data_IF_593008662644
#
_entry.id   IF_593008662644
#
_cell.length_a   1.000
_cell.length_b   1.000
_cell.length_c   1.000
_cell.angle_alpha   90.00
_cell.angle_beta   90.00
_cell.angle_gamma   90.00
#
_symmetry.space_group_name_H-M   'P 1'
#
loop_
_entity.id
_entity.type
_entity.pdbx_description
1 polymer ?
#
# COMPACT_ATOMS: atom_id res chain seq x y z
N UNK A 1 2.40 13.14 -5.30
CA UNK A 1 2.22 14.17 -5.18
C UNK A 1 0.48 13.97 -4.64
N UNK A 2 -0.68 13.55 -5.86
CA UNK A 2 -1.92 13.59 -5.34
C UNK A 2 -2.48 13.02 -4.09
N UNK A 3 -1.46 11.80 -3.98
CA UNK A 3 -1.70 10.80 -2.57
C UNK A 3 -1.38 11.87 -1.19
N UNK A 4 -0.87 12.88 -1.29
CA UNK A 4 -0.18 13.50 -0.22
C UNK A 4 -0.83 15.12 0.00
N UNK A 5 -1.49 15.44 -1.26
CA UNK A 5 -1.89 16.91 -0.85
C UNK A 5 -2.47 17.21 0.46
N UNK A 6 -3.47 16.52 1.01
CA UNK A 6 -3.79 16.49 2.37
C UNK A 6 -2.87 16.30 3.09
N UNK A 7 -2.01 15.74 3.28
CA UNK A 7 -1.05 15.02 5.14
C UNK A 7 -0.56 16.55 5.21
N UNK A 8 -0.76 16.83 6.45
CA UNK A 8 0.08 17.80 7.12
C UNK A 8 1.43 17.25 6.86
N UNK A 9 2.34 18.23 7.34
CA UNK A 9 3.65 17.61 7.50
C UNK A 9 5.12 16.83 6.40
N UNK A 10 3.80 17.15 5.55
CA UNK A 10 4.74 16.16 3.99
C UNK A 10 4.28 17.07 2.85
N UNK A 11 5.41 17.34 2.47
CA UNK A 11 5.34 18.46 1.05
C UNK A 11 5.83 17.68 -0.11
N UNK A 12 5.21 16.94 -0.98
CA UNK A 12 6.12 16.66 -2.39
C UNK A 12 6.00 17.25 -3.66
N UNK A 13 7.53 17.73 -4.25
CA UNK A 13 7.46 19.05 -5.02
C UNK A 13 6.28 18.71 -6.45
N UNK A 14 5.55 20.43 -6.73
CA UNK A 14 4.49 19.69 -7.71
C UNK A 14 5.59 19.52 -9.38
N UNK A 15 5.09 18.72 -10.05
CA UNK A 15 5.86 18.56 -11.63
C UNK A 15 4.79 19.46 -12.75
N UNK A 16 5.87 20.03 -13.54
CA UNK A 16 5.25 20.97 -14.56
C UNK A 16 5.27 19.87 -15.39
N UNK A 17 4.33 19.49 -16.06
CA UNK A 17 3.82 18.64 -16.87
C UNK A 17 4.76 19.20 -18.88
N UNK A 18 4.10 20.65 -18.97
CA UNK A 18 4.39 21.26 -19.91
C UNK A 18 6.03 21.58 -20.03
N UNK A 19 6.90 21.48 -18.94
CA UNK A 19 8.30 21.77 -19.17
C UNK A 19 9.24 20.41 -18.51
N UNK A 20 8.33 19.11 -18.83
CA UNK A 20 8.83 17.64 -18.50
C UNK A 20 8.88 16.89 -20.06
N UNK A 21 9.85 15.86 -20.27
CA UNK A 21 10.06 15.17 -21.39
C UNK A 21 10.48 14.23 -20.65
N UNK A 22 10.70 12.99 -21.50
CA UNK A 22 11.47 11.88 -21.60
C UNK A 22 12.54 12.03 -20.78
N UNK A 23 13.19 12.79 -20.74
CA UNK A 23 14.93 13.00 -20.31
C UNK A 23 15.14 13.95 -19.43
N UNK A 24 13.77 14.88 -19.12
CA UNK A 24 13.98 16.33 -18.38
C UNK A 24 12.99 16.38 -17.13
N UNK A 25 13.00 16.05 -16.08
CA UNK A 25 11.98 16.14 -14.91
C UNK A 25 12.09 18.03 -14.56
N UNK A 26 10.91 18.65 -14.59
CA UNK A 26 10.77 19.96 -14.22
C UNK A 26 9.50 19.71 -13.04
N UNK A 27 10.23 20.27 -12.16
CA UNK A 27 9.51 20.09 -10.39
C UNK A 27 9.54 21.57 -10.15
N UNK A 28 9.10 21.95 -9.15
CA UNK A 28 8.95 23.07 -8.10
C UNK A 28 10.49 23.11 -7.42
N UNK A 29 11.08 24.56 -7.08
CA UNK A 29 12.52 24.54 -6.16
C UNK A 29 11.95 23.72 -4.77
N UNK A 30 13.18 22.72 -4.62
CA UNK A 30 12.68 22.78 -3.03
C UNK A 30 13.75 23.75 -2.19
N UNK A 31 12.73 24.85 -1.46
CA UNK A 31 13.34 25.49 -0.52
C UNK A 31 13.09 24.84 0.73
N UNK A 32 14.41 24.40 1.75
CA UNK A 32 14.84 24.17 2.97
C UNK A 32 15.73 24.05 3.04
N UNK A 33 15.86 23.28 4.56
CA UNK A 33 17.03 22.79 5.15
C UNK A 33 16.90 20.93 4.87
N UNK A 34 18.28 20.58 5.02
CA UNK A 34 18.91 19.15 4.39
C UNK A 34 18.53 18.78 6.22
N UNK A 35 17.38 17.39 6.07
CA UNK A 35 17.44 16.86 7.49
C UNK A 35 18.56 16.51 8.37
N UNK A 36 19.46 16.36 7.58
CA UNK A 36 20.61 15.93 7.93
C UNK A 36 21.30 17.44 8.86
N UNK A 37 20.80 17.92 8.92
CA UNK A 37 21.41 19.94 9.56
C UNK A 37 20.50 20.31 11.04
N UNK A 38 20.87 19.39 11.66
CA UNK A 38 19.99 19.01 13.03
C UNK A 38 20.22 20.70 13.90
N UNK A 39 21.29 21.28 13.77
CA UNK A 39 21.60 22.44 14.02
C UNK A 39 20.97 23.43 13.99
N UNK A 40 20.80 23.46 12.13
CA UNK A 40 20.16 24.59 11.45
C UNK A 40 18.94 24.43 11.77
N UNK A 41 18.10 23.21 12.12
CA UNK A 41 16.64 23.18 11.97
C UNK A 41 16.42 23.42 13.13
N UNK A 42 16.99 22.91 14.70
CA UNK A 42 16.68 23.82 15.77
C UNK A 42 16.85 25.12 15.79
N UNK A 43 17.86 26.00 15.19
CA UNK A 43 17.90 27.25 15.25
C UNK A 43 16.49 28.16 14.99
N UNK A 44 16.32 27.22 13.17
CA UNK A 44 14.81 27.36 12.86
C UNK A 44 13.53 26.96 13.20
N UNK A 45 13.50 26.62 14.67
CA UNK A 45 12.46 26.47 15.95
C UNK A 45 12.21 25.25 15.23
N UNK A 46 12.44 24.62 14.23
CA UNK A 46 11.63 23.14 14.14
C UNK A 46 11.92 22.16 14.96
N UNK A 47 10.60 21.60 15.54
CA UNK A 47 10.45 20.63 16.26
C UNK A 47 11.31 19.17 16.10
N UNK A 48 12.18 18.79 16.24
CA UNK A 48 12.88 17.41 15.83
C UNK A 48 11.87 16.39 15.93
N UNK A 49 11.51 16.12 17.45
CA UNK A 49 10.50 15.23 17.83
C UNK A 49 9.36 15.54 17.07
N UNK A 50 8.67 15.77 16.49
CA UNK A 50 7.47 16.11 15.51
C UNK A 50 8.34 15.61 14.52
N UNK A 51 8.80 15.96 14.00
CA UNK A 51 9.85 15.75 12.64
C UNK A 51 10.00 14.33 12.56
N UNK A 52 10.90 13.79 13.79
CA UNK A 52 11.33 12.13 13.68
C UNK A 52 9.81 11.78 13.30
N UNK A 53 8.68 12.02 14.23
CA UNK A 53 7.54 11.04 14.73
C UNK A 53 6.22 11.57 13.11
N UNK A 54 6.07 12.63 12.41
CA UNK A 54 5.60 12.95 10.97
C UNK A 54 6.51 11.91 10.06
N UNK A 55 7.90 11.48 9.72
CA UNK A 55 8.39 11.22 9.10
C UNK A 55 8.37 9.42 8.79
N UNK A 56 8.26 9.08 10.20
CA UNK A 56 7.59 7.47 10.50
C UNK A 56 6.69 7.21 9.83
N UNK A 57 5.08 8.09 10.02
CA UNK A 57 4.02 8.15 9.84
C UNK A 57 3.59 8.54 8.71
N UNK A 58 4.15 9.45 8.01
CA UNK A 58 4.38 9.20 6.22
C UNK A 58 4.38 8.40 5.40
N UNK A 59 5.64 7.70 6.00
CA UNK A 59 6.21 6.65 5.36
C UNK A 59 5.10 5.43 5.18
N UNK A 60 4.31 5.25 6.68
CA UNK A 60 3.84 4.39 6.48
C UNK A 60 2.33 4.27 6.22
N UNK A 61 1.89 5.74 5.89
CA UNK A 61 0.87 6.30 5.45
C UNK A 61 1.06 5.53 3.63
N UNK A 62 2.01 6.30 3.16
CA UNK A 62 2.39 5.80 1.51
C UNK A 62 2.50 4.37 1.43
N UNK A 63 3.06 3.22 2.50
CA UNK A 63 2.94 2.01 2.18
C UNK A 63 1.58 1.79 2.44
N UNK A 64 0.93 1.62 3.53
CA UNK A 64 -0.39 1.34 3.97
C UNK A 64 -1.52 1.73 3.31
N UNK A 65 -1.85 2.87 3.12
CA UNK A 65 -2.86 3.81 2.93
C UNK A 65 -2.84 3.76 1.23
N UNK A 66 -1.57 4.35 1.14
CA UNK A 66 -1.58 4.55 -0.78
C UNK A 66 -1.01 3.64 -1.45
N UNK A 67 -0.37 2.52 -0.91
CA UNK A 67 0.01 0.93 -1.33
C UNK A 67 1.49 2.03 -2.60
N UNK A 68 1.64 3.28 -2.52
CA UNK A 68 2.99 4.28 -3.15
C UNK A 68 3.47 4.24 -2.25
N UNK A 69 4.78 4.25 -2.59
CA UNK A 69 5.70 4.71 -1.44
C UNK A 69 6.73 4.70 -1.89
N UNK A 70 8.01 5.99 -1.00
CA UNK A 70 9.51 6.68 -2.07
C UNK A 70 9.95 5.22 -1.49
N UNK A 71 10.78 4.65 -2.29
CA UNK A 71 12.04 3.49 -2.36
C UNK A 71 13.51 3.82 -1.54
N UNK A 72 13.88 5.20 -0.96
CA UNK A 72 14.64 5.30 -0.32
C UNK A 72 14.42 6.57 -0.14
N UNK A 73 14.23 6.74 1.10
CA UNK A 73 14.14 8.09 2.09
C UNK A 73 15.53 8.11 3.23
N UNK A 74 16.70 7.83 2.40
CA UNK A 74 17.81 8.27 2.87
C UNK A 74 17.52 9.83 3.58
N UNK A 75 18.15 10.62 4.38
CA UNK A 75 18.86 11.45 4.91
C UNK A 75 18.93 12.83 3.68
N UNK A 76 19.45 12.21 2.62
CA UNK A 76 19.84 12.83 1.40
C UNK A 76 19.20 13.03 0.83
N UNK A 77 17.69 12.80 0.61
CA UNK A 77 16.61 12.86 -0.32
C UNK A 77 15.05 13.40 0.52
N UNK A 78 16.05 14.29 1.72
CA UNK A 78 14.79 14.50 3.16
C UNK A 78 15.12 16.11 3.14
N UNK A 79 14.30 17.12 2.90
CA UNK A 79 14.29 18.14 3.40
C UNK A 79 13.35 18.85 3.96
N UNK A 80 13.35 19.88 4.74
CA UNK A 80 12.25 20.55 5.68
C UNK A 80 12.71 21.99 5.24
N UNK A 81 11.16 22.49 5.11
CA UNK A 81 10.83 23.96 5.00
C UNK A 81 10.72 24.04 6.68
N UNK A 82 10.79 25.85 6.07
CA UNK A 82 10.66 26.80 7.67
C UNK A 82 9.30 26.53 8.48
N UNK A 83 8.41 25.55 7.93
CA UNK A 83 7.16 25.71 8.63
C UNK A 83 7.50 23.82 9.29
N UNK A 84 8.46 23.48 9.01
CA UNK A 84 8.68 21.97 9.90
C UNK A 84 8.01 20.90 9.35
N UNK A 85 7.54 21.22 7.80
CA UNK A 85 7.28 20.24 6.72
C UNK A 85 8.21 19.18 5.84
N UNK A 86 7.90 17.82 5.95
CA UNK A 86 9.22 17.00 4.88
C UNK A 86 9.27 17.19 3.77
N UNK A 87 10.49 17.69 2.99
CA UNK A 87 10.12 17.80 1.63
C UNK A 87 11.02 16.35 1.04
N UNK A 88 10.61 15.44 0.33
CA UNK A 88 11.24 14.38 -0.32
C UNK A 88 11.75 14.71 -1.77
N UNK A 89 12.79 14.38 -1.86
CA UNK A 89 13.18 14.30 -3.18
C UNK A 89 13.68 12.86 -3.63
N UNK A 90 14.23 12.97 -5.12
CA UNK A 90 14.49 11.81 -6.19
C UNK A 90 13.74 10.90 -5.62
N UNK A 91 12.72 10.89 -6.31
CA UNK A 91 11.66 9.93 -6.79
C UNK A 91 12.11 8.91 -8.13
N UNK A 92 13.32 8.91 -7.76
CA UNK A 92 13.78 7.29 -8.85
C UNK A 92 13.62 5.71 -8.52
N UNK A 93 13.53 5.95 -7.19
CA UNK A 93 13.63 4.28 -6.58
C UNK A 93 11.80 4.67 -5.94
N UNK A 94 10.54 3.72 -6.08
CA UNK A 94 9.26 3.87 -5.55
C UNK A 94 9.21 2.58 -5.69
N UNK A 95 7.99 1.94 -4.35
CA UNK A 95 7.39 1.19 -4.51
C UNK A 95 6.19 1.00 -4.76
N UNK A 96 5.63 -0.15 -4.62
CA UNK A 96 3.81 -0.45 -4.99
C UNK A 96 3.44 -1.85 -4.09
N UNK A 97 2.85 -1.81 -3.61
CA UNK A 97 2.28 -2.52 -3.00
C UNK A 97 0.79 -2.58 -3.41
N UNK A 98 0.10 -4.05 -3.92
CA UNK A 98 -1.37 -4.10 -3.69
C UNK A 98 -1.97 -4.13 -2.48
N UNK A 99 -3.35 -4.40 -2.98
CA UNK A 99 -4.42 -4.18 -1.49
C UNK A 99 -4.16 -5.23 -0.86
N UNK A 100 -3.86 -6.26 -1.47
CA UNK A 100 -4.35 -7.30 -0.15
C UNK A 100 -2.28 -7.46 0.46
N UNK A 101 -1.30 -7.35 -0.50
CA UNK A 101 -0.11 -6.94 0.56
C UNK A 101 -0.10 -5.63 1.24
N UNK A 102 -0.95 -4.49 1.18
CA UNK A 102 -1.19 -3.75 2.25
C UNK A 102 -2.26 -3.97 3.60
N UNK A 103 -3.09 -5.11 3.33
CA UNK A 103 -3.72 -5.02 4.37
C UNK A 103 -2.94 -6.35 5.07
N UNK A 104 -2.49 -7.20 4.58
CA UNK A 104 -1.46 -8.27 5.38
C UNK A 104 -0.19 -7.78 6.07
N UNK A 105 0.33 -6.83 5.12
CA UNK A 105 1.45 -5.92 5.96
C UNK A 105 1.15 -5.14 7.59
N UNK A 106 -0.14 -4.53 7.01
CA UNK A 106 -0.82 -3.69 8.46
C UNK A 106 -1.31 -4.55 9.72
N UNK A 107 -1.69 -5.81 9.18
CA UNK A 107 -1.86 -6.81 10.31
C UNK A 107 -0.75 -7.09 10.88
N UNK A 108 0.59 -7.41 10.26
CA UNK A 108 1.33 -8.45 10.38
C UNK A 108 2.42 -6.89 11.98
N UNK A 109 2.45 -5.71 10.99
CA UNK A 109 2.85 -4.86 11.79
C UNK A 109 1.82 -4.67 13.21
N UNK A 110 0.70 -4.46 13.05
CA UNK A 110 -0.35 -4.40 14.54
C UNK A 110 0.18 -6.03 15.08
N UNK A 111 0.20 -6.95 14.81
CA UNK A 111 0.26 -7.96 15.30
C UNK A 111 1.10 -8.31 16.20
N UNK A 112 2.28 -7.39 15.77
CA UNK A 112 3.80 -7.41 16.51
C UNK A 112 3.97 -6.28 17.31
N UNK A 113 2.67 -5.28 16.73
CA UNK A 113 2.61 -4.00 18.44
C UNK A 113 2.07 -4.55 19.23
N UNK A 114 0.96 -5.96 18.73
CA UNK A 114 -0.16 -6.25 19.49
C UNK A 114 0.64 -7.54 20.31
N UNK A 115 1.91 -8.19 20.76
CA UNK A 115 2.75 -8.83 20.77
C UNK A 115 1.92 -10.37 20.40
N UNK A 116 1.06 -10.47 19.25
CA UNK A 116 0.11 -11.41 19.10
C UNK A 116 0.76 -12.24 17.79
N UNK A 117 1.77 -13.01 18.24
CA UNK A 117 2.61 -13.62 17.12
C UNK A 117 1.71 -15.11 16.52
N UNK A 118 1.48 -15.16 17.71
CA UNK A 118 0.26 -16.75 16.60
C UNK A 118 -0.46 -15.74 15.38
N UNK A 119 -1.03 -14.85 15.21
CA UNK A 119 -1.94 -13.90 15.02
C UNK A 119 -0.74 -13.28 13.58
N UNK A 120 0.36 -12.68 13.89
CA UNK A 120 1.35 -12.66 12.90
C UNK A 120 1.85 -13.54 12.31
N UNK A 121 1.65 -14.92 12.89
CA UNK A 121 2.36 -16.24 12.13
C UNK A 121 0.53 -16.37 10.99
N UNK A 122 -0.36 -16.74 11.49
CA UNK A 122 -1.10 -17.13 10.73
C UNK A 122 -1.66 -16.12 9.37
N UNK A 123 -1.26 -14.70 9.69
CA UNK A 123 -1.33 -13.91 8.42
C UNK A 123 -0.31 -13.86 7.64
N UNK A 124 1.36 -14.44 7.78
CA UNK A 124 2.29 -15.04 7.05
C UNK A 124 1.54 -15.90 6.18
N UNK A 125 1.26 -16.80 6.85
CA UNK A 125 0.40 -17.98 5.85
C UNK A 125 -0.57 -17.85 5.15
N UNK A 126 -1.76 -16.92 5.21
CA UNK A 126 -2.74 -16.36 4.64
C UNK A 126 -2.13 -15.72 3.26
N UNK A 127 -0.92 -14.64 3.43
CA UNK A 127 -0.27 -14.33 2.50
C UNK A 127 0.73 -15.01 1.81
N UNK A 128 1.00 -16.75 1.84
CA UNK A 128 1.32 -17.12 1.15
C UNK A 128 2.92 -16.86 0.91
N UNK A 129 3.58 -16.09 2.23
CA UNK A 129 4.50 -15.73 2.34
C UNK A 129 5.81 -17.25 3.58
N UNK A 130 4.62 -18.08 3.54
CA UNK A 130 5.40 -19.11 4.44
C UNK A 130 5.00 -20.69 3.84
N UNK A 131 5.91 -21.26 3.36
CA UNK A 131 5.31 -22.71 2.88
C UNK A 131 4.19 -23.61 3.76
N UNK A 132 3.17 -24.01 2.83
CA UNK A 132 2.16 -24.55 4.25
C UNK A 132 2.52 -25.93 4.86
N UNK A 133 3.27 -26.07 4.80
CA UNK A 133 4.26 -27.46 5.19
C UNK A 133 4.71 -27.09 6.42
N UNK A 134 5.33 -25.68 6.68
CA UNK A 134 5.84 -25.33 7.71
C UNK A 134 4.87 -25.33 8.71
N UNK A 135 5.44 -25.43 10.29
CA UNK A 135 5.04 -25.44 11.50
C UNK A 135 4.62 -23.75 11.56
N UNK A 136 3.45 -23.62 11.87
CA UNK A 136 2.47 -22.33 11.96
C UNK A 136 3.08 -22.20 13.75
N UNK A 137 3.17 -23.38 14.73
CA UNK A 137 3.73 -22.88 16.11
C UNK A 137 5.17 -22.58 16.52
N UNK A 138 6.13 -22.69 15.38
CA UNK A 138 7.75 -22.78 15.18
C UNK A 138 8.01 -21.67 14.91
N UNK A 139 6.95 -21.33 13.61
CA UNK A 139 6.66 -19.86 13.25
C UNK A 139 6.62 -18.74 13.82
N UNK A 140 5.78 -19.05 14.80
CA UNK A 140 5.27 -17.89 16.09
C UNK A 140 6.10 -17.92 16.57
N UNK A 141 6.93 -19.18 17.43
CA UNK A 141 8.16 -19.04 18.41
C UNK A 141 8.87 -17.96 17.17
N UNK A 142 9.88 -18.25 16.61
CA UNK A 142 10.64 -17.86 15.60
C UNK A 142 10.53 -16.20 15.89
N UNK A 143 9.46 -15.75 15.46
CA UNK A 143 8.73 -14.21 15.13
C UNK A 143 8.90 -13.67 16.54
N UNK A 144 8.63 -14.79 17.46
CA UNK A 144 8.09 -13.91 18.75
C UNK A 144 9.57 -14.04 19.23
N UNK A 145 10.92 -14.93 19.14
CA UNK A 145 12.40 -14.46 19.39
C UNK A 145 12.66 -13.27 18.80
N UNK A 146 12.18 -13.03 17.90
CA UNK A 146 12.74 -11.17 17.57
C UNK A 146 11.82 -10.21 17.78
N UNK A 147 10.68 -10.59 17.99
CA UNK A 147 9.27 -9.69 18.57
C UNK A 147 9.92 -8.95 20.20
N UNK A 148 9.80 -10.04 21.01
CA UNK A 148 10.15 -9.81 22.32
C UNK A 148 11.12 -9.30 22.56
N UNK A 149 12.18 -8.53 22.38
CA UNK A 149 13.34 -8.59 23.16
C UNK A 149 13.57 -6.68 22.39
N UNK A 150 12.49 -6.52 21.23
CA UNK A 150 12.45 -5.15 21.01
C UNK A 150 11.51 -4.44 22.07
N UNK A 151 10.71 -5.22 22.80
CA UNK A 151 9.48 -4.60 23.56
C UNK A 151 10.33 -4.21 24.95
N UNK A 152 11.20 -5.02 25.42
CA UNK A 152 12.05 -5.34 26.28
C UNK A 152 12.76 -4.49 26.67
N UNK A 153 13.47 -4.12 26.03
CA UNK A 153 14.77 -3.27 25.55
C UNK A 153 14.74 -1.52 25.72
N UNK A 154 15.86 -0.90 26.57
CA UNK A 154 15.29 0.33 26.35
C UNK A 154 15.53 0.67 24.89
N UNK A 155 15.21 1.85 24.10
CA UNK A 155 14.99 2.26 23.15
C UNK A 155 16.50 2.64 22.14
N UNK A 156 17.35 2.91 23.36
CA UNK A 156 18.76 3.13 22.69
C UNK A 156 19.44 1.91 22.15
N UNK A 157 19.19 0.31 22.84
CA UNK A 157 19.63 -0.65 22.41
C UNK A 157 19.52 -1.68 21.46
N UNK A 158 17.98 -1.12 20.88
CA UNK A 158 17.79 -1.49 19.83
C UNK A 158 18.23 -1.30 18.37
N UNK A 159 18.96 -2.40 17.67
CA UNK A 159 19.56 -1.96 16.32
C UNK A 159 19.03 -2.38 15.25
N UNK A 160 17.79 -1.04 14.46
CA UNK A 160 17.07 -1.71 12.95
C UNK A 160 17.90 -2.70 12.54
N UNK A 161 19.34 -2.51 12.20
CA UNK A 161 19.76 -3.14 11.28
C UNK A 161 20.03 -5.58 12.13
N UNK A 162 19.96 -5.35 12.98
CA UNK A 162 20.19 -6.56 14.02
C UNK A 162 18.49 -7.35 13.92
N UNK A 163 17.39 -6.66 13.77
CA UNK A 163 16.55 -6.65 13.83
C UNK A 163 16.13 -7.51 12.28
N UNK A 164 16.43 -6.61 11.15
CA UNK A 164 16.61 -6.85 9.84
C UNK A 164 17.69 -7.80 9.82
N UNK A 165 18.64 -8.47 10.37
CA UNK A 165 19.27 -9.51 10.17
C UNK A 165 18.39 -10.64 10.56
N UNK A 166 18.03 -10.27 11.38
CA UNK A 166 16.75 -11.65 12.18
C UNK A 166 16.13 -12.03 11.54
N UNK A 167 15.27 -11.42 10.74
CA UNK A 167 13.96 -11.51 10.15
C UNK A 167 14.63 -12.01 8.67
N UNK A 168 15.70 -11.97 8.33
CA UNK A 168 15.97 -12.82 6.77
C UNK A 168 16.95 -14.15 7.53
N UNK A 169 17.08 -14.02 8.77
CA UNK A 169 17.19 -15.95 9.39
C UNK A 169 15.91 -16.43 9.48
N UNK A 170 14.75 -15.72 9.78
CA UNK A 170 13.93 -16.23 9.72
C UNK A 170 13.24 -16.76 8.41
N UNK A 171 13.56 -15.65 7.66
CA UNK A 171 13.10 -15.80 6.22
C UNK A 171 13.96 -17.01 5.08
N UNK A 172 15.14 -17.38 5.83
CA UNK A 172 15.82 -18.12 5.06
C UNK A 172 15.25 -19.54 5.61
N UNK A 173 15.08 -19.72 7.62
CA UNK A 173 14.87 -20.61 7.81
C UNK A 173 13.67 -21.39 7.39
N UNK A 174 12.33 -20.63 7.11
CA UNK A 174 11.39 -21.14 6.56
C UNK A 174 10.82 -21.50 5.49
N UNK A 175 12.21 -21.10 4.88
CA UNK A 175 12.14 -20.97 2.83
C UNK A 175 11.16 -20.01 2.77
N UNK A 176 10.61 -18.61 3.75
CA UNK A 176 9.93 -18.09 2.74
C UNK A 176 9.94 -17.43 1.43
N UNK A 177 8.87 -16.82 0.81
CA UNK A 177 8.30 -16.26 -0.49
C UNK A 177 8.96 -14.89 -0.67
N UNK A 178 10.25 -14.56 -1.26
CA UNK A 178 9.94 -13.17 -0.97
C UNK A 178 10.05 -12.32 -2.31
N UNK A 179 8.97 -10.90 -1.59
CA UNK A 179 8.75 -10.11 -3.04
C UNK A 179 9.45 -8.98 -2.73
N UNK A 180 9.86 -8.98 -3.78
CA UNK A 180 10.96 -7.00 -4.23
C UNK A 180 9.85 -6.15 -3.82
N UNK A 181 9.05 -5.77 -3.70
CA UNK A 181 8.11 -4.75 -3.09
C UNK A 181 8.02 -4.94 -1.38
N UNK A 182 7.80 -5.74 -0.65
CA UNK A 182 8.35 -6.21 0.56
C UNK A 182 9.69 -6.00 1.55
N UNK A 183 10.48 -6.44 0.20
CA UNK A 183 12.50 -6.39 0.75
C UNK A 183 12.46 -4.75 0.48
N UNK A 184 12.02 -4.49 -0.33
CA UNK A 184 12.29 -2.63 -0.55
C UNK A 184 11.76 -1.83 1.05
N UNK A 185 10.27 -2.06 1.23
CA UNK A 185 10.00 -1.89 2.45
C UNK A 185 10.75 -2.24 3.60
N UNK A 186 11.02 -3.42 3.84
CA UNK A 186 11.50 -3.80 5.28
C UNK A 186 13.20 -2.93 5.40
N UNK A 187 13.62 -2.49 3.96
CA UNK A 187 15.17 -1.44 4.00
C UNK A 187 14.91 -0.57 4.19
N UNK A 188 13.86 0.34 3.75
CA UNK A 188 13.37 1.41 3.65
C UNK A 188 12.92 2.01 5.05
N UNK A 189 11.98 0.57 5.88
CA UNK A 189 11.85 1.19 7.39
C UNK A 189 12.83 1.55 8.36
N UNK A 190 14.06 0.10 8.27
CA UNK A 190 14.92 0.46 8.68
C UNK A 190 16.02 1.93 8.25
N UNK A 191 15.64 2.39 7.29
CA UNK A 191 16.62 3.66 6.90
C UNK A 191 15.85 4.50 7.62
N UNK A 192 14.18 5.18 7.68
CA UNK A 192 13.48 5.68 8.11
C UNK A 192 13.88 5.64 9.74
N UNK A 193 13.47 4.44 10.39
CA UNK A 193 13.74 4.64 11.48
C UNK A 193 15.35 5.28 12.21
N UNK A 194 16.20 5.15 11.59
CA UNK A 194 17.73 5.50 11.58
C UNK A 194 18.07 6.79 11.81
N UNK A 195 16.85 7.00 10.51
CA UNK A 195 16.79 8.75 10.54
C UNK A 195 15.95 9.50 11.84
N UNK A 196 15.29 8.88 11.68
CA UNK A 196 14.20 9.34 13.14
C UNK A 196 14.62 9.35 14.16
N UNK A 197 15.71 8.51 14.45
CA UNK A 197 16.49 8.39 15.65
C UNK A 197 17.71 9.38 15.82
N UNK A 198 18.24 9.10 14.28
CA UNK A 198 18.97 10.75 14.43
C UNK A 198 18.45 12.15 14.86
N UNK A 199 17.20 12.37 14.55
CA UNK A 199 16.44 13.65 14.82
C UNK A 199 16.34 13.75 16.60
N UNK A 200 15.55 12.63 17.19
CA UNK A 200 15.34 12.40 18.53
C UNK A 200 15.61 10.66 18.56
N UNK A 201 16.88 10.28 19.54
CA UNK A 201 16.94 9.25 20.24
C UNK A 201 15.77 8.25 20.71
N UNK A 202 15.03 9.02 21.26
CA UNK A 202 13.61 8.40 21.99
C UNK A 202 12.50 7.97 20.84
N UNK A 203 13.17 7.96 19.66
CA UNK A 203 11.82 7.78 18.77
C UNK A 203 11.51 6.24 18.77
N UNK A 204 10.19 6.08 19.00
CA UNK A 204 9.96 4.15 19.01
C UNK A 204 8.75 4.24 18.28
N UNK A 205 9.72 3.65 17.00
CA UNK A 205 8.92 2.90 15.14
C UNK A 205 7.78 2.65 15.88
N UNK A 206 7.56 1.72 16.88
CA UNK A 206 6.39 0.95 17.13
C UNK A 206 5.08 1.74 17.61
N UNK A 207 5.25 2.69 18.71
CA UNK A 207 4.76 3.49 19.09
C UNK A 207 3.90 4.36 18.15
N UNK A 208 5.08 4.85 17.59
CA UNK A 208 4.57 6.08 16.74
C UNK A 208 3.51 5.50 15.40
N UNK A 209 3.96 4.13 14.69
CA UNK A 209 3.38 3.63 14.18
C UNK A 209 1.78 3.08 14.03
N UNK A 210 1.42 2.77 15.73
CA UNK A 210 0.69 2.13 15.73
C UNK A 210 -0.94 2.95 15.64
N UNK A 211 -1.22 4.80 15.60
CA UNK A 211 -2.28 5.26 15.13
C UNK A 211 -1.94 5.29 14.15
N UNK A 212 -1.13 5.10 12.72
CA UNK A 212 -1.29 5.13 11.25
C UNK A 212 -2.27 3.72 10.93
N UNK A 213 -1.33 2.43 11.68
CA UNK A 213 -2.08 1.27 11.47
C UNK A 213 -3.37 0.77 12.27
N UNK A 214 -3.71 1.33 13.15
CA UNK A 214 -5.15 1.40 13.80
C UNK A 214 -5.94 1.87 12.50
N UNK A 215 -5.88 3.70 12.71
CA UNK A 215 -6.52 4.21 11.27
C UNK A 215 -7.35 3.37 10.33
N UNK A 216 -5.96 2.92 9.20
CA UNK A 216 -6.53 2.28 8.82
C UNK A 216 -6.91 0.65 8.49
N UNK A 217 -6.41 -0.21 9.76
CA UNK A 217 -6.93 -1.22 10.19
C UNK A 217 -8.91 -0.83 10.19
N UNK A 218 -9.17 0.07 10.73
CA UNK A 218 -10.01 0.25 11.10
C UNK A 218 -11.33 0.78 9.69
N UNK A 219 -10.20 1.68 8.70
CA UNK A 219 -11.20 2.02 7.70
C UNK A 219 -11.01 1.08 6.70
N UNK A 220 -10.76 -0.11 6.54
CA UNK A 220 -10.85 -1.32 5.50
C UNK A 220 -11.88 -2.15 6.18
N UNK A 221 -11.88 -2.03 7.86
CA UNK A 221 -13.15 -3.01 8.15
C UNK A 221 -14.30 -2.48 8.00
N UNK A 222 -14.46 -0.84 8.13
CA UNK A 222 -15.66 -0.46 7.69
C UNK A 222 -16.57 -0.89 6.31
N UNK A 223 -17.75 -0.04 6.50
CA UNK A 223 -18.77 -0.25 5.39
C UNK A 223 -18.48 0.49 4.33
N UNK A 224 -17.83 1.48 4.95
CA UNK A 224 -17.47 2.72 3.86
C UNK A 224 -16.29 2.38 2.71
N UNK A 225 -15.33 1.42 3.14
CA UNK A 225 -14.10 0.92 2.30
C UNK A 225 -14.90 0.04 1.57
N UNK A 226 -15.94 -0.66 2.08
CA UNK A 226 -15.84 -2.14 0.93
C UNK A 226 -17.18 -1.28 -0.43
N UNK A 227 -17.87 0.08 0.29
CA UNK A 227 -18.45 0.99 -0.64
C UNK A 227 -17.41 1.39 -2.17
N UNK A 228 -16.43 2.40 -1.36
CA UNK A 228 -15.21 3.26 -1.60
C UNK A 228 -14.76 1.86 -2.81
N UNK A 229 -14.21 0.54 -2.28
CA UNK A 229 -14.21 -0.90 -3.30
C UNK A 229 -15.13 -1.15 -4.32
N UNK A 230 -16.24 -1.04 -4.08
CA UNK A 230 -17.47 -1.36 -5.03
C UNK A 230 -17.31 -0.13 -6.21
N UNK A 231 -17.51 0.98 -5.95
CA UNK A 231 -17.11 2.05 -6.67
C UNK A 231 -16.21 2.25 -7.67
N UNK A 232 -14.94 2.16 -7.01
CA UNK A 232 -14.14 2.13 -7.84
C UNK A 232 -13.65 0.73 -8.70
N UNK A 233 -13.94 -0.46 -8.42
CA UNK A 233 -13.84 -1.37 -9.34
C UNK A 233 -14.80 -1.41 -10.24
N UNK A 234 -16.65 -0.95 -9.78
CA UNK A 234 -17.04 -0.51 -11.15
C UNK A 234 -16.64 0.62 -12.26
N UNK A 235 -15.85 1.41 -11.40
CA UNK A 235 -15.69 2.34 -12.57
C UNK A 235 -14.42 1.98 -13.23
N UNK A 236 -13.50 1.57 -12.65
CA UNK A 236 -12.52 0.55 -13.42
C UNK A 236 -13.06 -0.78 -14.69
N UNK A 237 -14.44 -1.21 -14.40
CA UNK A 237 -14.59 -2.30 -15.51
C UNK A 237 -15.45 -1.60 -16.41
N UNK A 238 -15.92 0.03 -16.00
CA UNK A 238 -16.52 0.71 -16.87
C UNK A 238 -15.89 0.97 -18.01
N UNK A 239 -14.65 1.58 -17.56
CA UNK A 239 -13.20 1.96 -18.40
C UNK A 239 -12.94 0.75 -19.25
N UNK A 240 -13.24 -0.50 -18.88
CA UNK A 240 -12.26 -1.25 -19.41
C UNK A 240 -12.88 -2.21 -20.83
N UNK A 241 -14.52 -1.86 -20.69
CA UNK A 241 -15.54 -2.56 -21.96
C UNK A 241 -15.57 -1.15 -22.65
N UNK A 242 -15.34 -1.71 -23.73
CA UNK A 242 -15.38 -0.70 -25.07
C UNK A 242 -16.88 -0.71 -25.60
N UNK A 243 -17.62 0.39 -25.46
CA UNK A 243 -19.15 0.62 -25.84
C UNK A 243 -19.75 0.34 -24.82
N UNK A 244 -19.55 0.09 -22.92
CA UNK A 244 -20.42 0.34 -22.03
C UNK A 244 -21.15 1.23 -22.19
N UNK A 245 -21.96 2.40 -22.96
CA UNK A 245 -23.42 3.30 -22.89
C UNK A 245 -24.42 1.64 -24.05
N UNK A 246 -23.50 1.88 -25.26
CA UNK A 246 -24.14 0.35 -25.53
C UNK A 246 -24.74 -0.72 -25.15
N UNK A 247 -24.16 -1.27 -24.75
CA UNK A 247 -24.54 -2.67 -23.47
C UNK A 247 -25.74 -2.24 -22.62
N UNK A 248 -25.31 -0.72 -21.93
CA UNK A 248 -26.68 -0.42 -20.84
C UNK A 248 -28.07 -0.56 -22.06
N UNK A 249 -27.36 0.40 -23.06
CA UNK A 249 -29.21 0.63 -23.56
C UNK A 249 -29.57 -0.18 -24.24
N UNK A 250 -28.86 -1.67 -24.61
CA UNK A 250 -29.57 -3.18 -25.09
C UNK A 250 -30.25 -3.50 -23.80
N UNK A 251 -29.48 -3.75 -22.74
CA UNK A 251 -29.78 -4.09 -21.44
C UNK A 251 -31.36 -3.23 -21.17
N UNK A 252 -31.49 -2.28 -20.96
CA UNK A 252 -32.48 -1.42 -21.18
C UNK A 252 -33.48 -1.69 -21.73
N UNK A 253 -33.14 -1.68 -23.20
CA UNK A 253 -34.50 -2.56 -24.30
C UNK A 253 -34.52 -4.04 -24.20
N UNK A 254 -33.84 -4.85 -23.86
CA UNK A 254 -34.00 -6.30 -22.88
C UNK A 254 -34.88 -6.40 -21.61
N UNK A 255 -34.36 -5.36 -20.77
CA UNK A 255 -35.93 -5.51 -20.03
C UNK A 255 -36.95 -4.99 -20.02
N UNK A 256 -37.04 -3.95 -21.14
CA UNK A 256 -38.54 -3.77 -21.68
C UNK A 256 -39.00 -4.40 -22.24
N UNK A 257 -38.49 -5.17 -23.28
CA UNK A 257 -39.20 -6.38 -23.81
C UNK A 257 -39.83 -7.33 -22.80
N UNK A 258 -38.52 -7.52 -21.59
CA UNK A 258 -39.16 -8.65 -20.69
C UNK A 258 -40.51 -7.94 -20.03
N UNK A 259 -40.61 -6.60 -19.36
CA UNK A 259 -41.71 -5.72 -19.32
C UNK A 259 -42.70 -6.15 -19.84
N UNK A 260 -42.80 -6.03 -20.83
CA UNK A 260 -43.84 -5.80 -22.16
C UNK A 260 -44.56 -7.21 -22.56
N UNK A 261 -43.72 -8.42 -21.80
CA UNK A 261 -43.91 -9.70 -22.14
C UNK A 261 -43.60 -10.19 -23.23
N UNK A 262 -43.03 -9.45 -23.95
CA UNK A 262 -42.55 -9.58 -26.00
C UNK A 262 -41.35 -10.57 -25.74
N UNK A 263 -40.40 -10.70 -24.77
CA UNK A 263 -39.11 -11.85 -24.89
C UNK A 263 -39.88 -13.12 -24.22
N UNK A 264 -39.32 -14.19 -25.08
CA UNK A 264 -40.19 -15.54 -25.13
C UNK A 264 -38.23 -16.03 -24.95
N UNK A 265 -37.58 -15.88 -23.39
CA UNK A 265 -36.72 -16.71 -23.22
C UNK A 265 -37.34 -18.21 -23.31
N UNK A 266 -36.81 -18.70 -24.39
CA UNK A 266 -37.28 -20.13 -24.83
C UNK A 266 -36.31 -21.31 -23.92
N UNK A 267 -36.98 -21.50 -22.67
CA UNK A 267 -36.70 -21.94 -22.25
C UNK A 267 -37.40 -23.38 -22.33
N UNK A 268 -37.33 -23.64 -23.39
CA UNK A 268 -37.94 -25.17 -24.00
C UNK A 268 -38.74 -25.67 -25.02
N UNK A 269 -37.69 -25.98 -26.07
CA UNK A 269 -37.89 -26.31 -27.02
C UNK A 269 -36.60 -26.51 -27.87
N UNK A 270 -36.03 -27.46 -28.91
CA UNK A 270 -34.89 -27.56 -29.28
C UNK A 270 -35.56 -27.59 -30.98
N UNK A 271 -36.89 -27.27 -31.01
CA UNK A 271 -37.52 -27.69 -32.41
C UNK A 271 -37.38 -26.25 -32.89
N UNK A 272 -37.50 -25.37 -32.23
CA UNK A 272 -37.49 -23.68 -33.31
C UNK A 272 -36.46 -23.17 -33.37
N UNK A 273 -34.98 -23.67 -32.69
CA UNK A 273 -33.77 -23.34 -33.68
C UNK A 273 -33.03 -24.09 -34.73
N UNK A 274 -33.38 -25.14 -35.11
CA UNK A 274 -33.52 -26.23 -36.28
C UNK A 274 -34.18 -25.73 -37.46
N UNK A 275 -35.54 -24.71 -37.65
CA UNK A 275 -36.16 -24.24 -38.31
C UNK A 275 -35.38 -22.89 -38.36
N UNK A 276 -35.20 -21.86 -37.85
CA UNK A 276 -34.19 -20.28 -38.16
C UNK A 276 -32.74 -21.20 -38.44
N UNK A 277 -32.13 -21.89 -38.29
CA UNK A 277 -30.98 -22.75 -39.40
C UNK A 277 -31.09 -23.25 -40.07
N UNK A 278 -32.39 -23.42 -40.74
CA UNK A 278 -32.98 -23.59 -42.41
C UNK A 278 -32.66 -22.98 -42.98
N UNK A 279 -33.69 -21.68 -42.31
CA UNK A 279 -34.31 -20.21 -42.95
C UNK A 279 -32.41 -19.71 -43.34
N UNK A 280 -31.51 -19.64 -42.45
CA UNK A 280 -30.16 -18.52 -42.59
C UNK A 280 -29.73 -20.05 -43.89
N UNK A 281 -29.70 -21.24 -44.09
CA UNK A 281 -28.66 -21.69 -45.10
C UNK A 281 -29.58 -21.13 -46.60
N UNK A 282 -30.81 -21.45 -46.52
CA UNK A 282 -31.38 -21.08 -48.04
C UNK A 282 -31.41 -19.31 -48.13
N UNK A 283 -31.32 -18.69 -47.99
CA UNK A 283 -30.60 -17.33 -47.88
C UNK A 283 -28.89 -16.96 -47.93
N UNK A 284 -28.03 -17.92 -47.96
CA UNK A 284 -26.99 -18.02 -48.41
C UNK A 284 -26.28 -19.04 -49.86
N UNK A 285 -27.69 -19.28 -50.53
CA UNK A 285 -27.36 -20.14 -51.82
C UNK A 285 -28.68 -19.47 -52.72
N UNK A 286 -28.84 -18.24 -52.86
CA UNK A 286 -29.21 -17.62 -53.53
C UNK A 286 -28.71 -15.98 -53.70
#
# INVERSE_FOLDING_TARGET
>A
YENTQQDHGFNVPKIYWNYTTKRILTLDKVEGISIREHNELKVLGVDLKKLAKNLIQHFLKQAVRDGFFHGDMHQGNLFVDHKGNIIPVDFGIMGRLDKNNRKFLAEILYGFIKRDYVKVAEVHFQAGLVPRDASKEEFAQALRSVGEPIFGQTIKDISGGNLLAQLFEITEKFNMVTQPSLLLLQKNMVVVEGVARKLFPETNIWEVSRPVLENWLKYIKSPKSTIDTALNTSAEIIKRIPNFPDLMDRADYALKLMAEGKLNLGIGNNKSLEIEQMKLKNFRNN
#
